data_IF_349143725717
#
_entry.id   IF_349143725717
#
_cell.length_a   1.000
_cell.length_b   1.000
_cell.length_c   1.000
_cell.angle_alpha   90.00
_cell.angle_beta   90.00
_cell.angle_gamma   90.00
#
_symmetry.space_group_name_H-M   'P 1'
#
loop_
_entity.id
_entity.type
_entity.pdbx_description
1 polymer ?
#
# COMPACT_ATOMS: atom_id res chain seq x y z
N UNK A 1 6.18 -14.05 -4.26
CA UNK A 1 5.37 -13.47 -5.21
C UNK A 1 4.78 -12.71 -4.42
N UNK A 2 4.92 -11.04 -4.24
CA UNK A 2 3.83 -10.35 -2.96
C UNK A 2 2.92 -9.90 -4.43
N UNK A 3 1.33 -10.38 -3.67
CA UNK A 3 0.25 -9.55 -4.72
C UNK A 3 0.35 -8.69 -4.17
N UNK A 4 1.02 -7.73 -4.46
CA UNK A 4 1.31 -6.12 -4.61
C UNK A 4 0.12 -5.64 -5.59
N UNK A 5 -0.68 -4.50 -5.47
CA UNK A 5 -0.62 -3.40 -6.59
C UNK A 5 0.77 -3.89 -8.00
N UNK A 6 0.60 -3.69 -9.08
CA UNK A 6 0.97 -3.34 -10.11
C UNK A 6 1.63 -2.32 -9.54
N UNK A 7 2.70 -1.97 -8.72
CA UNK A 7 3.67 -0.63 -8.76
C UNK A 7 4.24 -0.93 -9.96
N UNK A 8 4.46 0.51 -10.38
CA UNK A 8 5.54 0.37 -11.10
C UNK A 8 6.89 0.51 -10.56
N UNK A 9 7.19 -1.14 -11.06
CA UNK A 9 8.35 -1.23 -10.32
C UNK A 9 9.70 -0.02 -11.08
N UNK A 10 10.72 0.21 -10.04
CA UNK A 10 11.70 1.11 -10.28
C UNK A 10 12.41 0.66 -12.01
N UNK A 11 12.12 -0.34 -12.02
CA UNK A 11 12.57 -0.73 -13.25
C UNK A 11 11.93 -0.41 -14.39
N UNK A 12 10.48 -0.51 -14.26
CA UNK A 12 9.46 0.03 -15.40
C UNK A 12 9.35 1.72 -15.63
N UNK A 13 10.02 2.19 -14.36
CA UNK A 13 10.07 3.89 -14.84
C UNK A 13 11.54 4.36 -15.31
N UNK A 14 12.79 3.20 -15.14
CA UNK A 14 14.03 3.53 -15.46
C UNK A 14 13.61 3.46 -17.15
N UNK A 15 13.02 2.48 -17.34
CA UNK A 15 12.99 2.05 -19.03
C UNK A 15 11.87 3.48 -20.23
N UNK A 16 10.78 4.00 -19.08
CA UNK A 16 9.79 4.86 -19.51
C UNK A 16 9.96 5.90 -20.15
N UNK A 17 9.82 6.62 -21.20
CA UNK A 17 9.93 8.38 -21.57
C UNK A 17 8.90 9.24 -21.01
N UNK A 18 9.79 10.00 -20.76
CA UNK A 18 9.14 11.46 -19.70
C UNK A 18 7.74 11.27 -20.42
N UNK A 19 7.31 11.27 -21.78
CA UNK A 19 5.89 11.17 -21.78
C UNK A 19 4.88 10.43 -21.87
N UNK A 20 5.46 9.27 -21.80
CA UNK A 20 4.91 7.77 -20.70
C UNK A 20 4.55 8.30 -19.71
N UNK A 21 5.60 8.70 -18.77
CA UNK A 21 5.20 9.11 -17.24
C UNK A 21 4.24 9.67 -17.35
N UNK A 22 4.21 11.35 -17.96
CA UNK A 22 3.37 12.17 -18.10
C UNK A 22 2.01 11.76 -18.16
N UNK A 23 1.81 10.78 -19.19
CA UNK A 23 0.85 10.02 -19.47
C UNK A 23 -0.11 9.44 -17.89
N UNK A 24 1.18 8.73 -17.85
CA UNK A 24 0.65 7.89 -16.45
C UNK A 24 0.03 9.04 -15.45
N UNK A 25 1.19 9.90 -15.03
CA UNK A 25 0.50 10.81 -14.06
C UNK A 25 -0.76 11.67 -14.38
N UNK A 26 -1.17 11.72 -15.29
CA UNK A 26 -2.52 12.26 -15.76
C UNK A 26 -3.66 11.53 -15.49
N UNK A 27 -3.51 10.07 -15.67
CA UNK A 27 -4.25 9.30 -15.61
C UNK A 27 -4.51 9.09 -13.74
N UNK A 28 -3.60 9.04 -13.23
CA UNK A 28 -3.81 8.80 -11.87
C UNK A 28 -4.30 9.87 -11.17
N UNK A 29 -3.42 11.64 -12.06
CA UNK A 29 -4.54 12.45 -11.61
C UNK A 29 -6.31 12.44 -11.57
N UNK A 30 -6.36 11.86 -12.93
CA UNK A 30 -7.88 11.93 -12.77
C UNK A 30 -8.73 10.77 -11.94
N UNK A 31 -8.21 9.46 -11.55
CA UNK A 31 -8.44 8.54 -10.67
C UNK A 31 -8.58 9.18 -9.10
N UNK A 32 -7.72 9.93 -9.06
CA UNK A 32 -7.51 10.81 -7.41
C UNK A 32 -8.73 11.29 -7.07
N UNK A 33 -8.90 12.12 -8.59
CA UNK A 33 -10.12 13.17 -8.32
C UNK A 33 -11.67 12.66 -8.49
N UNK A 34 -11.69 11.30 -9.03
CA UNK A 34 -12.68 10.20 -8.86
C UNK A 34 -12.73 9.63 -7.41
N UNK A 35 -11.69 9.53 -6.74
CA UNK A 35 -11.74 9.08 -5.31
C UNK A 35 -10.83 8.18 -4.97
N UNK A 36 -10.28 7.57 -6.07
CA UNK A 36 -9.19 6.69 -5.92
C UNK A 36 -8.05 6.56 -4.79
N UNK A 37 -7.62 6.24 -3.75
CA UNK A 37 -7.17 6.45 -2.94
C UNK A 37 -5.71 5.39 -3.04
N UNK A 38 -5.66 4.61 -3.62
CA UNK A 38 -4.72 3.96 -4.33
C UNK A 38 -3.97 4.42 -5.64
N UNK A 39 -4.39 5.13 -6.28
CA UNK A 39 -3.93 6.24 -7.11
C UNK A 39 -3.12 7.24 -6.56
N UNK A 40 -3.36 7.99 -5.89
CA UNK A 40 -2.77 8.88 -4.78
C UNK A 40 -1.09 8.07 -4.40
N UNK A 41 -1.09 6.73 -3.69
CA UNK A 41 0.03 6.06 -3.47
C UNK A 41 0.47 5.86 -4.57
N UNK A 42 -0.05 5.43 -5.98
CA UNK A 42 1.01 5.15 -7.05
C UNK A 42 1.36 6.91 -7.59
N UNK A 43 1.06 8.14 -7.39
CA UNK A 43 1.97 9.38 -7.50
C UNK A 43 2.37 9.72 -6.84
N UNK A 44 2.42 9.10 -5.01
CA UNK A 44 3.56 9.01 -3.90
C UNK A 44 4.79 8.59 -4.52
N UNK A 45 4.92 7.65 -5.31
CA UNK A 45 5.75 6.45 -5.42
C UNK A 45 6.10 6.86 -6.86
N UNK A 46 5.78 7.38 -7.86
CA UNK A 46 6.27 8.00 -8.85
C UNK A 46 6.56 9.43 -8.72
N UNK A 47 6.55 10.18 -7.68
CA UNK A 47 7.22 11.14 -7.43
C UNK A 47 8.45 10.70 -6.68
N UNK A 48 8.44 9.61 -6.18
CA UNK A 48 9.63 9.24 -5.16
C UNK A 48 10.65 8.26 -6.53
N UNK A 49 10.34 7.35 -7.26
CA UNK A 49 10.80 7.26 -8.66
C UNK A 49 11.70 8.24 -9.46
N UNK A 50 11.06 9.16 -10.05
CA UNK A 50 11.81 10.49 -10.11
C UNK A 50 12.85 11.17 -9.50
N UNK A 51 12.29 11.16 -8.28
CA UNK A 51 13.83 11.74 -7.53
C UNK A 51 15.06 10.86 -7.83
N UNK A 52 14.67 9.54 -7.70
CA UNK A 52 15.57 8.22 -7.33
C UNK A 52 16.68 8.31 -9.15
N UNK A 53 15.73 8.32 -10.27
CA UNK A 53 16.30 8.27 -11.12
C UNK A 53 17.22 9.29 -11.63
N UNK A 54 17.44 10.41 -11.41
CA UNK A 54 18.51 11.10 -11.61
C UNK A 54 18.42 11.54 -13.16
N UNK A 55 17.46 11.19 -13.80
CA UNK A 55 17.67 11.83 -15.19
C UNK A 55 16.97 13.25 -15.18
N UNK A 56 17.63 14.20 -15.86
CA UNK A 56 17.33 15.73 -15.89
C UNK A 56 15.75 15.90 -16.60
N UNK A 57 15.46 15.20 -17.34
CA UNK A 57 14.76 15.33 -18.50
C UNK A 57 12.89 15.08 -17.43
N UNK A 58 13.35 13.98 -16.46
CA UNK A 58 12.16 13.37 -15.60
C UNK A 58 11.73 14.44 -14.58
N UNK A 59 12.87 15.01 -14.02
CA UNK A 59 12.99 15.63 -13.11
C UNK A 59 12.07 16.79 -13.48
N UNK A 60 11.95 17.71 -14.34
CA UNK A 60 10.75 18.47 -14.77
C UNK A 60 9.42 18.03 -14.61
N UNK A 61 9.13 16.96 -14.60
CA UNK A 61 7.76 16.50 -14.17
C UNK A 61 7.27 16.75 -12.78
N UNK A 62 8.58 16.73 -12.42
CA UNK A 62 8.24 17.42 -10.38
C UNK A 62 7.23 18.34 -10.78
N UNK A 63 7.52 19.34 -11.40
CA UNK A 63 6.58 20.47 -11.31
C UNK A 63 5.34 20.40 -11.45
N UNK A 64 4.58 19.27 -11.91
CA UNK A 64 3.19 19.09 -12.12
C UNK A 64 2.77 18.26 -11.26
N UNK A 65 2.88 17.50 -9.88
CA UNK A 65 2.73 16.76 -9.05
C UNK A 65 3.02 16.98 -7.59
N UNK A 66 2.07 16.59 -6.71
CA UNK A 66 2.18 17.43 -5.54
C UNK A 66 3.44 16.51 -4.63
N UNK A 67 4.14 16.96 -3.36
CA UNK A 67 4.90 16.13 -2.83
C UNK A 67 4.48 14.68 -2.37
N UNK A 68 5.16 14.05 -2.51
CA UNK A 68 5.06 12.40 -1.94
C UNK A 68 3.48 12.65 -0.56
N UNK A 69 4.21 13.63 0.71
CA UNK A 69 3.28 13.71 1.70
C UNK A 69 2.31 13.97 1.71
N UNK A 70 1.72 14.68 0.41
CA UNK A 70 0.20 15.47 0.30
C UNK A 70 0.12 14.29 -0.45
N UNK A 71 0.58 13.68 -1.42
CA UNK A 71 -0.02 11.95 -2.07
C UNK A 71 -0.83 11.33 -1.03
N UNK A 72 0.32 10.89 0.11
CA UNK A 72 -0.34 10.31 1.30
C UNK A 72 -1.04 10.73 1.90
N UNK A 73 -1.32 12.22 2.01
CA UNK A 73 -3.00 12.49 2.55
C UNK A 73 -3.86 12.06 2.08
N UNK A 74 -3.50 12.49 0.81
CA UNK A 74 -5.03 12.01 0.11
C UNK A 74 -5.53 10.78 -0.02
N UNK A 75 -4.09 9.90 0.10
CA UNK A 75 -4.63 8.58 -0.10
C UNK A 75 -5.30 7.83 1.01
N UNK A 76 -4.75 8.37 2.22
CA UNK A 76 -5.40 7.91 3.49
C UNK A 76 -6.40 8.33 3.50
N UNK A 77 -6.88 9.64 3.36
CA UNK A 77 -8.75 9.98 3.18
C UNK A 77 -9.28 8.90 2.55
N UNK A 78 -9.05 8.86 1.14
CA UNK A 78 -10.06 8.22 0.01
C UNK A 78 -9.86 6.58 1.03
N UNK A 79 -8.72 6.02 1.01
CA UNK A 79 -8.81 4.85 1.29
C UNK A 79 -9.62 4.56 2.34
N UNK A 80 -9.77 5.57 3.53
CA UNK A 80 -10.65 5.78 4.97
C UNK A 80 -12.06 5.35 3.93
N UNK A 81 -12.47 5.77 3.26
CA UNK A 81 -14.12 5.97 2.81
C UNK A 81 -14.04 4.87 2.12
N UNK A 82 -12.60 4.16 1.36
CA UNK A 82 -12.93 2.79 0.64
C UNK A 82 -13.16 1.60 1.82
N UNK A 83 -12.46 1.75 2.75
CA UNK A 83 -12.69 0.72 4.08
C UNK A 83 -13.71 0.91 4.73
N UNK A 84 -14.45 2.02 4.88
CA UNK A 84 -15.91 2.18 5.37
C UNK A 84 -16.93 1.37 4.41
N UNK A 85 -16.81 1.40 2.92
CA UNK A 85 -17.60 1.36 1.84
C UNK A 85 -17.35 -0.58 1.95
N UNK A 86 -16.58 -1.27 2.87
CA UNK A 86 -16.01 -2.26 3.06
C UNK A 86 -15.21 -2.71 1.78
N UNK A 87 -13.86 -2.05 1.06
CA UNK A 87 -12.80 -2.24 0.39
C UNK A 87 -12.49 -3.41 1.51
N UNK A 88 -11.81 -4.27 1.32
CA UNK A 88 -11.17 -5.38 1.73
C UNK A 88 -9.46 -4.97 1.46
N UNK A 89 -9.19 -4.57 0.00
CA UNK A 89 -7.62 -4.00 0.18
C UNK A 89 -7.18 -2.70 0.25
N UNK A 90 -8.77 -1.83 0.46
CA UNK A 90 -8.37 -0.61 0.85
C UNK A 90 -8.16 -0.49 2.70
N UNK A 91 -8.72 -1.42 3.41
CA UNK A 91 -8.73 -1.63 4.72
C UNK A 91 -7.13 -2.43 4.93
N UNK A 92 -6.60 -3.07 4.24
CA UNK A 92 -4.88 -3.77 4.25
C UNK A 92 -4.17 -2.55 4.14
N UNK A 93 -4.32 -1.63 3.28
CA UNK A 93 -3.63 -0.24 3.15
C UNK A 93 -3.50 0.25 4.14
N UNK A 94 -4.61 0.76 4.52
CA UNK A 94 -4.94 1.98 5.75
C UNK A 94 -4.13 1.12 6.78
N UNK A 95 -3.96 -0.35 7.44
CA UNK A 95 -3.28 -1.15 8.25
C UNK A 95 -2.06 -0.61 8.24
N UNK A 96 -1.42 -0.45 6.93
CA UNK A 96 -0.07 0.11 6.40
C UNK A 96 0.25 1.29 6.56
N UNK A 97 -0.73 1.71 6.62
CA UNK A 97 -0.63 3.55 7.28
C UNK A 97 -0.71 3.50 8.45
N UNK A 98 -1.05 2.81 9.00
CA UNK A 98 -1.04 2.72 11.14
C UNK A 98 0.74 2.01 11.11
N UNK A 99 0.79 1.51 10.21
CA UNK A 99 2.04 0.30 10.64
C UNK A 99 3.18 1.52 10.69
N UNK A 100 3.52 2.11 9.61
CA UNK A 100 4.67 3.07 9.07
C UNK A 100 4.55 4.76 9.43
N UNK A 101 3.13 5.21 10.19
CA UNK A 101 2.81 6.24 10.28
C UNK A 101 2.95 7.40 8.99
N UNK A 102 1.97 7.23 7.95
CA UNK A 102 1.66 7.67 6.74
C UNK A 102 0.48 8.50 7.00
N UNK A 103 0.35 9.56 5.79
CA UNK A 103 -0.59 10.10 5.48
C UNK A 103 -1.28 11.01 6.52
N UNK A 104 -0.32 11.12 7.62
CA UNK A 104 -0.70 12.15 8.91
C UNK A 104 -1.42 11.38 10.17
N UNK A 105 -1.50 9.96 10.04
CA UNK A 105 -1.78 9.09 11.22
C UNK A 105 -0.80 8.92 11.46
N UNK A 106 -0.45 8.60 12.97
CA UNK A 106 1.50 8.63 13.64
C UNK A 106 0.81 6.85 13.66
N UNK A 107 1.95 6.24 13.82
CA UNK A 107 2.16 4.87 14.04
C UNK A 107 1.03 3.93 15.26
N UNK A 108 0.56 2.73 14.82
CA UNK A 108 -0.19 2.62 15.78
C UNK A 108 -0.60 1.28 15.51
N UNK A 109 0.58 -0.27 16.16
CA UNK A 109 0.32 -1.17 15.59
C UNK A 109 -1.58 -1.93 15.93
N UNK A 110 -1.81 -1.43 17.00
CA UNK A 110 -2.97 -2.10 17.22
C UNK A 110 -4.49 -1.69 16.60
N UNK A 111 -3.94 -0.60 15.62
CA UNK A 111 -4.69 -0.25 14.63
C UNK A 111 -4.63 -1.14 13.16
N UNK A 112 -2.96 -0.97 13.09
CA UNK A 112 -2.74 -2.07 12.15
C UNK A 112 -3.30 -3.37 11.90
N UNK A 113 -3.64 -4.25 13.13
CA UNK A 113 -3.79 -5.56 13.28
C UNK A 113 -5.38 -5.41 13.18
N UNK A 114 -5.95 -4.61 13.90
CA UNK A 114 -7.39 -4.08 13.52
C UNK A 114 -7.94 -4.17 12.27
N UNK A 115 -7.47 -3.09 11.92
CA UNK A 115 -7.70 -3.02 9.93
C UNK A 115 -7.44 -4.28 9.15
N UNK A 116 -6.45 -4.70 9.32
CA UNK A 116 -6.07 -5.88 8.87
C UNK A 116 -6.81 -7.66 9.55
N UNK A 117 -7.42 -7.21 10.60
CA UNK A 117 -8.06 -8.38 10.52
C UNK A 117 -9.90 -8.51 10.01
N UNK A 118 -9.68 -7.00 10.13
CA UNK A 118 -11.07 -6.13 9.13
C UNK A 118 -10.97 -6.87 7.77
N UNK A 119 -9.79 -6.82 7.06
CA UNK A 119 -9.63 -6.84 5.80
C UNK A 119 -9.95 -8.22 5.12
N UNK A 120 -9.49 -8.92 6.04
CA UNK A 120 -9.19 -10.25 6.06
C UNK A 120 -10.95 -11.09 6.34
N UNK A 121 -11.81 -10.19 7.38
CA UNK A 121 -13.88 -10.45 7.22
C UNK A 121 -13.81 -9.92 6.26
N UNK A 122 -13.71 -9.35 5.19
CA UNK A 122 -14.21 -8.77 3.98
C UNK A 122 -13.34 -9.58 2.75
N UNK A 123 -12.69 -10.22 3.22
CA UNK A 123 -12.23 -11.48 2.09
C UNK A 123 -10.83 -11.34 1.46
N UNK A 124 -10.04 -10.54 1.83
CA UNK A 124 -8.66 -9.93 1.41
C UNK A 124 -7.96 -10.70 2.64
N UNK A 125 -7.79 -11.90 1.63
CA UNK A 125 -6.79 -13.01 2.50
C UNK A 125 -5.01 -12.62 2.64
N UNK A 126 -4.89 -11.91 1.40
CA UNK A 126 -3.06 -11.19 1.82
C UNK A 126 -3.02 -10.25 3.01
N UNK A 127 -4.09 -9.95 3.53
CA UNK A 127 -3.88 -9.41 5.06
C UNK A 127 -3.34 -10.11 6.33
N UNK A 128 -3.56 -11.65 6.06
CA UNK A 128 -2.90 -12.76 6.84
C UNK A 128 -1.71 -12.45 6.64
N UNK A 129 -0.62 -12.30 6.00
CA UNK A 129 0.71 -12.19 5.92
C UNK A 129 1.26 -11.02 7.16
N UNK A 130 0.75 -9.81 6.91
CA UNK A 130 1.10 -9.15 7.93
C UNK A 130 0.59 -9.82 9.33
N UNK A 131 -0.53 -10.09 9.43
CA UNK A 131 -1.05 -10.71 10.72
C UNK A 131 0.39 -11.46 11.21
N UNK A 132 0.14 -12.32 10.38
CA UNK A 132 1.22 -13.73 11.02
C UNK A 132 2.78 -12.97 10.89
N UNK A 133 3.31 -12.27 10.44
CA UNK A 133 4.57 -11.67 10.63
C UNK A 133 4.47 -10.47 11.84
N UNK A 134 2.91 -10.45 12.18
CA UNK A 134 2.69 -9.42 13.63
C UNK A 134 2.90 -10.70 15.04
N UNK A 135 1.83 -11.56 14.71
CA UNK A 135 2.10 -12.19 15.29
C UNK A 135 2.96 -13.58 15.67
N UNK A 136 4.33 -13.43 15.02
CA UNK A 136 5.38 -14.30 15.05
C UNK A 136 6.56 -13.70 15.07
N UNK A 137 6.91 -12.22 15.01
CA UNK A 137 8.02 -11.45 15.13
C UNK A 137 7.75 -10.02 16.23
N UNK A 138 6.61 -9.44 16.53
CA UNK A 138 6.11 -8.83 17.53
C UNK A 138 6.36 -8.95 18.93
N UNK A 139 7.18 -9.07 19.64
CA UNK A 139 7.26 -9.40 20.98
C UNK A 139 6.07 -8.73 21.78
N UNK A 140 5.66 -7.65 21.54
CA UNK A 140 4.25 -7.51 22.72
C UNK A 140 2.60 -7.91 21.73
N UNK A 141 2.71 -8.60 20.63
CA UNK A 141 1.97 -8.95 20.35
C UNK A 141 1.88 -10.32 19.69
N UNK A 142 2.86 -11.24 20.14
CA UNK A 142 3.61 -12.71 19.86
C UNK A 142 2.40 -13.69 20.49
N UNK A 143 1.84 -14.20 19.09
CA UNK A 143 0.96 -14.91 19.10
C UNK A 143 0.75 -16.79 18.16
N UNK A 144 1.31 -17.30 18.94
CA UNK A 144 1.38 -18.91 18.16
C UNK A 144 0.09 -19.56 17.26
N UNK A 145 -0.83 -19.39 18.24
CA UNK A 145 -2.09 -20.12 18.02
C UNK A 145 -2.68 -19.10 17.04
N UNK A 146 -2.97 -17.73 16.82
CA UNK A 146 -3.21 -16.70 15.96
C UNK A 146 -2.60 -17.13 14.51
N UNK A 147 -1.29 -17.03 15.26
CA UNK A 147 -0.17 -17.21 13.68
C UNK A 147 -0.78 -18.18 12.78
N UNK A 148 -0.86 -19.51 13.11
CA UNK A 148 -1.39 -20.96 12.86
C UNK A 148 -2.18 -20.83 12.28
N UNK A 149 -3.43 -20.05 12.57
CA UNK A 149 -4.77 -19.32 11.73
C UNK A 149 -4.75 -18.36 10.97
N UNK A 150 -3.56 -17.76 10.60
CA UNK A 150 -3.34 -17.16 9.51
C UNK A 150 -2.62 -17.83 8.34
N UNK A 151 -1.56 -18.60 9.09
CA UNK A 151 -1.10 -20.05 7.72
C UNK A 151 -1.99 -20.75 7.31
N UNK A 152 -3.09 -21.10 7.95
CA UNK A 152 -3.89 -21.90 7.67
C UNK A 152 -5.15 -21.23 6.42
N UNK A 153 -5.24 -19.93 6.80
CA UNK A 153 -5.98 -19.15 5.84
C UNK A 153 -4.98 -18.93 4.81
N UNK A 154 -4.11 -18.62 4.88
CA UNK A 154 -3.18 -18.18 3.63
C UNK A 154 -3.18 -19.70 2.73
N UNK A 155 -3.48 -20.85 3.34
CA UNK A 155 -2.66 -22.40 2.48
C UNK A 155 -3.91 -22.83 1.75
N UNK A 156 -5.48 -22.19 2.46
CA UNK A 156 -6.47 -22.80 2.47
C UNK A 156 -7.01 -22.06 0.34
N UNK A 157 -6.60 -20.36 0.54
CA UNK A 157 -6.87 -19.58 -0.41
C UNK A 157 -5.70 -19.24 -1.27
N UNK A 158 -4.78 -20.28 -1.10
CA UNK A 158 -3.88 -20.26 -2.27
C UNK A 158 -2.56 -18.87 -2.26
N UNK A 159 -2.94 -18.40 -1.16
CA UNK A 159 -2.19 -17.25 -0.44
C UNK A 159 -0.93 -17.37 -0.36
N UNK A 160 0.29 -17.12 -0.64
CA UNK A 160 2.37 -17.65 -0.71
C UNK A 160 2.31 -16.50 1.53
N UNK A 161 2.74 -18.38 1.44
CA UNK A 161 3.16 -17.74 3.36
C UNK A 161 4.24 -17.22 3.47
N UNK A 162 4.26 -16.42 4.15
CA UNK A 162 5.88 -15.82 4.24
C UNK A 162 6.30 -15.92 5.70
N UNK A 163 6.75 -17.93 5.42
CA UNK A 163 7.18 -18.60 6.50
C UNK A 163 8.60 -17.56 6.32
N UNK A 164 8.87 -17.30 7.71
CA UNK A 164 10.34 -16.74 8.30
C UNK A 164 11.02 -17.84 9.02
N UNK A 165 12.33 -18.38 8.43
CA UNK A 165 13.18 -18.72 8.74
C UNK A 165 13.21 -19.32 10.29
#
# INVERSE_FOLDING_TARGET
>A
MSACHPSLSIDVMSLATPEAILMHINILKELVEAGNGRAAMQLAEVHFAILLSEEEDKMALLTSIKSPSEYHQIAFKHLTQEAMSGDGEAMHDLAVYFQVGRGGAPTDMEKCIEWNENALAAGYYFAANDLYTTYTTSPSHLNPERAKEMAEILRSHNCAVVELP
#
